data_IF_639900165547
#
_entry.id   IF_639900165547
#
_cell.length_a   1.000
_cell.length_b   1.000
_cell.length_c   1.000
_cell.angle_alpha   90.00
_cell.angle_beta   90.00
_cell.angle_gamma   90.00
#
_symmetry.space_group_name_H-M   'P 1'
#
loop_
_entity.id
_entity.type
_entity.pdbx_description
1 polymer ?
#
# COMPACT_ATOMS: atom_id res chain seq x y z
N UNK A 1 0.54 20.63 9.36
CA UNK A 1 1.31 21.97 10.69
C UNK A 1 0.22 22.74 10.64
N UNK A 2 -0.23 23.28 10.09
CA UNK A 2 -1.69 23.85 10.12
C UNK A 2 -2.71 22.97 10.66
N UNK A 3 -2.79 22.23 10.66
CA UNK A 3 -3.82 21.30 11.41
C UNK A 3 -3.06 21.09 13.02
N UNK A 4 -1.72 20.58 13.06
CA UNK A 4 -0.97 20.41 14.64
C UNK A 4 -1.64 21.93 15.28
N UNK A 5 -1.44 23.05 14.67
CA UNK A 5 -1.98 24.14 15.56
C UNK A 5 -2.99 24.37 15.78
N UNK A 6 -4.27 23.75 15.20
CA UNK A 6 -5.67 24.09 15.19
C UNK A 6 -6.03 22.96 16.27
N UNK A 7 -5.55 21.75 16.39
CA UNK A 7 -6.08 20.59 16.73
C UNK A 7 -5.38 20.25 18.30
N UNK A 8 -5.68 20.14 19.45
CA UNK A 8 -4.83 19.62 20.38
C UNK A 8 -4.52 18.60 20.68
N UNK A 9 -5.11 17.12 20.00
CA UNK A 9 -5.02 15.87 19.86
C UNK A 9 -4.67 15.33 18.53
N UNK A 10 -3.47 15.28 18.17
CA UNK A 10 -3.65 14.52 16.82
C UNK A 10 -3.03 13.47 16.27
N UNK A 11 -2.97 12.68 15.96
CA UNK A 11 -2.52 11.02 16.11
C UNK A 11 -2.13 11.05 14.21
N UNK A 12 -1.24 9.80 14.22
CA UNK A 12 -0.75 9.43 12.94
C UNK A 12 -0.85 7.98 13.31
N UNK A 13 -1.23 7.24 12.45
CA UNK A 13 -1.65 5.55 12.11
C UNK A 13 -0.19 5.53 11.78
N UNK A 14 0.63 4.78 12.27
CA UNK A 14 2.28 4.83 11.80
C UNK A 14 2.69 6.05 11.14
N UNK A 15 4.38 5.86 11.06
CA UNK A 15 4.53 6.82 10.40
C UNK A 15 4.42 7.70 9.04
N UNK A 16 4.06 9.30 9.37
CA UNK A 16 3.43 9.78 7.97
C UNK A 16 4.13 9.31 6.48
N UNK A 17 5.32 9.26 6.35
CA UNK A 17 6.46 9.02 5.87
C UNK A 17 7.98 9.01 6.23
N UNK A 18 8.25 8.23 5.19
CA UNK A 18 10.18 7.54 5.35
C UNK A 18 10.72 8.90 5.25
N UNK A 19 10.79 9.76 6.30
CA UNK A 19 11.52 10.71 6.64
C UNK A 19 12.06 11.21 8.38
N UNK A 20 12.74 10.31 8.94
CA UNK A 20 12.55 10.80 10.31
C UNK A 20 12.68 12.12 11.12
N UNK A 21 13.86 13.20 10.41
CA UNK A 21 13.67 14.46 10.62
C UNK A 21 12.30 15.42 10.31
N UNK A 22 11.85 14.85 9.22
CA UNK A 22 10.33 15.48 9.42
C UNK A 22 9.08 14.87 10.36
N UNK A 23 9.27 13.60 10.70
CA UNK A 23 8.23 12.40 11.97
C UNK A 23 8.64 13.41 13.25
N UNK A 24 10.28 13.48 13.49
CA UNK A 24 10.64 14.09 14.93
C UNK A 24 9.95 15.30 14.75
N UNK A 25 9.97 16.38 13.88
CA UNK A 25 9.40 17.87 13.74
C UNK A 25 7.84 17.65 13.81
N UNK A 26 7.22 17.04 13.58
CA UNK A 26 5.95 16.93 13.39
C UNK A 26 5.36 16.14 14.63
N UNK A 27 6.26 15.38 15.71
CA UNK A 27 6.26 15.17 16.96
C UNK A 27 6.63 16.46 17.90
N UNK A 28 7.87 17.25 17.93
CA UNK A 28 7.76 18.51 18.83
C UNK A 28 6.92 19.09 18.39
N UNK A 29 5.53 19.23 17.43
CA UNK A 29 4.90 20.45 16.84
C UNK A 29 3.55 19.61 17.37
N UNK A 30 3.57 18.63 18.05
CA UNK A 30 2.66 17.57 18.91
C UNK A 30 1.60 16.34 18.36
N UNK A 31 2.00 16.03 17.32
CA UNK A 31 1.82 14.53 16.30
C UNK A 31 1.70 13.77 17.35
N UNK A 32 0.93 12.53 17.59
CA UNK A 32 1.57 11.58 18.35
C UNK A 32 1.28 10.28 17.56
N UNK A 33 2.08 9.55 17.25
CA UNK A 33 2.66 8.16 16.23
C UNK A 33 2.05 7.17 17.05
N UNK A 34 1.23 6.78 16.38
CA UNK A 34 0.41 5.48 17.70
C UNK A 34 0.74 4.33 16.28
N UNK A 35 0.50 3.09 16.79
CA UNK A 35 0.86 1.20 15.91
C UNK A 35 -0.48 0.97 15.38
N UNK A 36 -1.36 1.33 16.16
CA UNK A 36 -2.64 0.52 16.28
C UNK A 36 -3.89 1.45 16.91
N UNK A 37 -5.34 1.38 15.91
CA UNK A 37 -6.06 1.80 16.34
C UNK A 37 -6.96 2.20 17.52
N UNK A 38 -6.28 1.35 18.35
CA UNK A 38 -6.53 0.89 20.00
C UNK A 38 -6.24 1.72 20.73
N UNK A 39 -5.04 2.72 20.24
CA UNK A 39 -4.32 3.44 21.26
C UNK A 39 -4.89 5.19 20.68
N UNK A 40 -6.10 5.43 19.78
CA UNK A 40 -6.41 6.48 19.24
C UNK A 40 -7.43 6.98 20.15
N UNK A 41 -7.93 8.00 21.04
CA UNK A 41 -8.97 8.17 22.05
C UNK A 41 -9.71 8.89 21.25
N UNK A 42 -11.07 8.64 21.73
CA UNK A 42 -12.77 9.30 21.05
C UNK A 42 -12.24 10.18 20.78
N UNK A 43 -12.71 10.94 19.87
CA UNK A 43 -12.63 12.65 18.95
C UNK A 43 -11.16 13.32 18.97
N UNK A 44 -10.68 12.39 18.89
CA UNK A 44 -8.84 12.87 18.34
C UNK A 44 -8.91 13.10 16.89
N UNK A 45 -8.16 13.78 16.05
CA UNK A 45 -8.11 13.98 14.95
C UNK A 45 -6.78 12.89 14.29
N UNK A 46 -7.13 12.16 13.59
CA UNK A 46 -6.17 10.91 13.03
C UNK A 46 -5.77 11.39 11.37
N UNK A 47 -4.67 11.31 11.06
CA UNK A 47 -4.16 11.62 9.95
C UNK A 47 -3.97 9.66 9.31
N UNK A 48 -4.71 9.26 8.21
CA UNK A 48 -3.76 7.92 8.02
C UNK A 48 -2.70 8.41 6.60
N UNK A 49 -1.58 7.87 6.75
CA UNK A 49 -0.17 8.09 6.36
C UNK A 49 -0.61 7.73 5.05
N UNK A 50 0.59 8.26 4.06
CA UNK A 50 0.83 7.78 2.65
C UNK A 50 0.64 6.86 1.85
N UNK A 51 0.99 5.77 2.70
CA UNK A 51 1.39 4.28 1.83
C UNK A 51 -0.37 3.59 2.44
N UNK A 52 -1.00 4.29 3.07
CA UNK A 52 -2.57 3.92 3.38
C UNK A 52 -2.39 3.02 4.56
N UNK A 53 -3.77 2.23 4.92
CA UNK A 53 -3.54 1.18 5.91
C UNK A 53 -4.86 0.23 4.98
N UNK A 54 -4.86 -1.01 5.84
CA UNK A 54 -6.15 -1.92 5.38
C UNK A 54 -7.23 -1.69 6.10
N UNK A 55 -8.28 -2.02 4.67
CA UNK A 55 -9.67 -1.95 5.65
C UNK A 55 -10.03 -1.68 6.54
N UNK A 56 -9.85 -2.36 7.43
CA UNK A 56 -10.01 -3.29 9.10
C UNK A 56 -9.40 -2.50 9.80
N UNK A 57 -8.22 -1.76 9.89
CA UNK A 57 -7.66 -0.51 10.27
C UNK A 57 -8.49 0.63 10.04
N UNK A 58 -8.97 0.95 8.90
CA UNK A 58 -9.42 2.72 8.46
C UNK A 58 -10.91 2.45 8.98
N UNK A 59 -11.56 1.17 9.02
CA UNK A 59 -12.78 1.02 9.82
C UNK A 59 -12.82 1.34 11.40
N UNK A 60 -11.81 0.53 11.92
CA UNK A 60 -11.16 0.50 13.14
C UNK A 60 -10.84 2.00 13.60
N UNK A 61 -10.28 2.97 13.06
CA UNK A 61 -10.32 4.38 13.17
C UNK A 61 -11.64 4.66 13.15
N UNK A 62 -12.58 4.71 11.92
CA UNK A 62 -13.53 5.70 11.82
C UNK A 62 -14.78 5.16 13.50
N UNK A 63 -14.61 3.89 13.83
CA UNK A 63 -15.14 3.56 15.60
C UNK A 63 -15.00 4.13 16.30
N UNK A 64 -13.89 4.32 16.55
CA UNK A 64 -13.38 5.24 17.72
C UNK A 64 -13.89 7.23 17.90
N UNK A 65 -14.52 6.89 16.67
CA UNK A 65 -15.41 8.18 16.09
C UNK A 65 -14.63 9.51 16.12
N UNK A 66 -12.83 9.32 15.68
CA UNK A 66 -12.01 10.60 15.36
C UNK A 66 -12.28 10.92 14.40
N UNK A 67 -11.41 12.38 14.33
CA UNK A 67 -12.31 12.63 12.75
C UNK A 67 -10.91 12.30 12.13
N UNK A 68 -11.30 11.72 10.64
CA UNK A 68 -10.17 11.21 10.13
C UNK A 68 -9.78 12.10 8.75
N UNK A 69 -8.54 11.96 9.24
CA UNK A 69 -7.73 12.94 7.91
C UNK A 69 -6.97 11.86 7.09
N UNK A 70 -7.88 11.51 5.54
CA UNK A 70 -6.78 10.53 4.80
C UNK A 70 -5.83 10.86 3.90
N UNK A 71 -4.34 10.86 4.32
CA UNK A 71 -3.61 11.13 3.18
C UNK A 71 -3.06 10.47 2.32
N UNK A 72 -3.65 9.28 2.29
CA UNK A 72 -3.25 8.51 1.46
C UNK A 72 -2.71 8.64 -0.23
N UNK A 73 -1.87 8.36 -0.21
CA UNK A 73 -1.01 8.94 -2.06
C UNK A 73 -2.45 8.31 -2.74
N UNK A 74 -3.20 9.35 -3.21
CA UNK A 74 -3.79 8.84 -5.16
C UNK A 74 -3.74 7.71 -5.68
N UNK A 75 -2.36 7.51 -5.59
CA UNK A 75 -1.85 6.26 -6.39
C UNK A 75 -2.04 4.98 -5.87
N UNK A 76 -1.80 4.75 -4.31
CA UNK A 76 -2.21 4.01 -3.46
C UNK A 76 -3.29 3.89 -3.12
N UNK A 77 -4.71 4.79 -3.27
CA UNK A 77 -6.09 4.23 -3.14
C UNK A 77 -6.14 3.61 -4.30
N UNK A 78 -6.00 4.00 -5.77
CA UNK A 78 -5.91 3.43 -6.46
C UNK A 78 -5.76 2.28 -6.61
N UNK A 79 -4.66 1.71 -6.32
CA UNK A 79 -4.41 -0.06 -5.75
C UNK A 79 -5.10 -0.67 -5.05
N UNK A 80 -5.58 -0.17 -3.95
CA UNK A 80 -6.96 -0.22 -2.97
C UNK A 80 -8.32 -0.91 -3.86
N UNK A 81 -8.60 0.33 -4.80
CA UNK A 81 -9.78 0.10 -5.82
C UNK A 81 -9.68 -1.28 -6.07
N UNK A 82 -8.57 -1.03 -7.19
CA UNK A 82 -8.15 -2.03 -8.40
C UNK A 82 -7.92 -3.64 -7.65
N UNK A 83 -7.68 -4.02 -6.31
CA UNK A 83 -7.53 -5.32 -5.38
C UNK A 83 -9.14 -5.48 -4.61
N UNK A 84 -9.40 -4.34 -4.49
CA UNK A 84 -11.05 -4.66 -3.94
C UNK A 84 -12.01 -5.30 -5.29
N UNK A 85 -12.09 -4.65 -6.18
CA UNK A 85 -12.46 -4.95 -6.88
C UNK A 85 -12.44 -5.95 -7.97
N UNK A 86 -11.18 -6.54 -8.14
CA UNK A 86 -10.72 -7.76 -8.19
C UNK A 86 -11.44 -8.69 -7.59
N UNK A 87 -11.50 -8.96 -6.08
CA UNK A 87 -12.00 -9.39 -5.34
C UNK A 87 -13.70 -9.56 -5.15
N UNK A 88 -14.39 -8.40 -5.82
CA UNK A 88 -15.41 -8.86 -5.63
C UNK A 88 -15.37 -9.57 -7.00
N UNK A 89 -15.08 -9.21 -8.07
CA UNK A 89 -15.35 -10.08 -9.25
C UNK A 89 -14.83 -12.01 -9.52
N UNK A 90 -14.32 -12.17 -7.72
CA UNK A 90 -13.63 -13.06 -8.22
C UNK A 90 -12.65 -13.67 -8.73
N UNK A 91 -11.45 -12.93 -8.69
CA UNK A 91 -10.43 -12.88 -9.45
C UNK A 91 -9.48 -12.79 -7.98
N UNK A 92 -8.40 -13.33 -8.16
CA UNK A 92 -7.24 -13.95 -7.66
C UNK A 92 -6.84 -12.61 -7.60
N UNK A 93 -5.83 -11.61 -6.67
CA UNK A 93 -5.26 -10.49 -6.10
C UNK A 93 -3.90 -11.26 -6.64
N UNK A 94 -3.03 -11.00 -7.54
CA UNK A 94 -1.28 -11.13 -7.12
C UNK A 94 -0.75 -9.64 -6.91
N UNK A 95 0.23 -9.66 -5.89
CA UNK A 95 0.56 -7.89 -5.82
C UNK A 95 2.29 -8.23 -5.57
N UNK A 96 2.77 -7.52 -6.75
CA UNK A 96 4.30 -7.89 -7.08
C UNK A 96 4.92 -6.35 -5.98
N UNK A 97 5.88 -6.89 -5.02
CA UNK A 97 6.33 -5.86 -4.20
C UNK A 97 6.70 -6.65 -2.76
N UNK A 98 7.17 -5.98 -1.83
CA UNK A 98 8.00 -6.29 -0.45
C UNK A 98 6.98 -6.87 0.11
N UNK A 99 6.84 -7.57 0.92
CA UNK A 99 5.66 -8.16 1.96
C UNK A 99 5.14 -7.30 2.85
N UNK A 100 6.77 -7.18 3.68
CA UNK A 100 6.55 -6.45 4.40
C UNK A 100 6.12 -5.21 4.83
N UNK A 101 6.77 -4.21 3.35
CA UNK A 101 6.32 -2.82 2.72
C UNK A 101 4.86 -2.43 3.90
N UNK A 102 4.73 -1.51 4.23
CA UNK A 102 3.84 -0.91 4.92
C UNK A 102 2.87 -0.88 3.74
N UNK A 103 2.92 -0.12 2.15
CA UNK A 103 1.88 -0.69 1.22
C UNK A 103 1.49 -1.39 0.62
N UNK A 104 2.20 -2.94 0.93
CA UNK A 104 1.77 -3.76 0.38
C UNK A 104 1.18 -4.42 1.25
N UNK A 105 1.24 -4.66 2.80
CA UNK A 105 0.41 -4.93 3.97
C UNK A 105 -0.63 -3.86 4.07
N UNK A 106 -0.99 -2.78 3.43
CA UNK A 106 -1.74 -2.06 3.08
C UNK A 106 -3.30 -2.72 2.14
N UNK A 107 -2.45 -2.76 0.92
CA UNK A 107 -3.19 -3.23 -0.21
C UNK A 107 -3.63 -4.53 -0.01
N UNK A 108 -2.85 -5.64 0.60
CA UNK A 108 -3.41 -7.03 1.01
C UNK A 108 -4.42 -6.49 1.99
N UNK A 109 -4.98 -5.99 2.95
CA UNK A 109 -6.16 -5.60 3.67
C UNK A 109 -7.32 -5.33 3.40
N UNK A 110 -6.93 -5.04 1.26
CA UNK A 110 -8.63 -4.42 0.77
C UNK A 110 -8.62 -5.33 -0.61
N UNK A 111 -8.23 -6.67 -0.25
CA UNK A 111 -8.42 -7.80 -1.05
C UNK A 111 -8.38 -9.17 -0.16
N UNK A 112 -9.32 -10.11 -0.41
CA UNK A 112 -9.39 -11.30 -0.21
C UNK A 112 -8.30 -12.38 -1.04
N UNK A 113 -7.39 -13.03 -0.01
CA UNK A 113 -6.63 -14.26 -0.46
C UNK A 113 -5.71 -13.61 -1.26
N UNK A 114 -4.65 -12.55 -1.14
CA UNK A 114 -3.77 -11.97 -2.00
C UNK A 114 -2.54 -12.79 -1.84
N UNK A 115 -2.02 -13.13 -2.87
CA UNK A 115 -0.53 -13.36 -3.27
C UNK A 115 0.03 -11.96 -3.35
N UNK A 116 1.20 -12.42 -2.21
CA UNK A 116 2.32 -11.51 -2.70
C UNK A 116 3.79 -12.15 -3.08
N UNK A 117 4.20 -11.14 -4.40
CA UNK A 117 5.53 -11.61 -5.06
C UNK A 117 6.42 -10.59 -5.21
N UNK A 118 8.08 -10.70 -4.86
CA UNK A 118 8.89 -9.71 -4.88
C UNK A 118 8.93 -9.71 -6.13
N UNK A 119 9.52 -10.57 -7.20
CA UNK A 119 10.12 -10.73 -8.09
C UNK A 119 9.38 -11.53 -8.99
N UNK A 120 9.97 -11.79 -10.68
CA UNK A 120 9.33 -12.20 -11.51
C UNK A 120 10.29 -14.15 -11.28
N UNK A 121 11.16 -13.84 -10.06
CA UNK A 121 11.67 -15.38 -9.97
C UNK A 121 10.45 -15.98 -9.14
N UNK A 122 10.32 -15.39 -7.74
CA UNK A 122 8.84 -15.91 -7.25
C UNK A 122 7.79 -16.09 -7.64
N UNK A 123 7.50 -15.03 -8.74
CA UNK A 123 5.72 -15.24 -9.39
C UNK A 123 5.91 -16.75 -10.38
N UNK A 124 7.45 -16.70 -10.73
CA UNK A 124 7.33 -18.31 -11.82
C UNK A 124 7.67 -19.17 -10.84
N UNK A 125 7.81 -19.59 -9.46
CA UNK A 125 8.13 -20.74 -8.52
C UNK A 125 6.77 -20.58 -8.48
N UNK A 126 5.79 -19.48 -8.11
CA UNK A 126 4.45 -19.62 -7.37
C UNK A 126 3.16 -20.05 -8.40
N UNK A 127 3.71 -20.05 -9.83
CA UNK A 127 3.10 -20.36 -10.89
C UNK A 127 3.47 -22.05 -10.99
N UNK A 128 4.74 -22.00 -10.45
CA UNK A 128 5.37 -23.87 -10.85
C UNK A 128 4.44 -24.27 -10.07
N UNK A 129 4.57 -24.04 -8.51
CA UNK A 129 4.34 -25.12 -7.58
C UNK A 129 2.40 -25.18 -7.48
N UNK A 130 1.82 -24.02 -8.24
CA UNK A 130 0.04 -24.00 -8.31
C UNK A 130 -0.25 -23.37 -7.50
N UNK A 131 0.15 -22.27 -6.74
CA UNK A 131 -0.33 -21.76 -5.92
C UNK A 131 -0.61 -20.06 -6.68
N UNK A 132 -0.20 -20.24 -7.54
CA UNK A 132 -1.36 -19.19 -8.90
C UNK A 132 -1.32 -19.71 -9.58
N UNK A 133 -3.15 -19.98 -9.79
CA UNK A 133 -2.95 -20.79 -11.10
C UNK A 133 -3.51 -19.70 -11.73
N UNK A 134 -3.22 -20.14 -13.34
CA UNK A 134 -2.89 -19.39 -14.14
C UNK A 134 -4.18 -19.74 -14.98
N UNK A 135 -5.23 -20.75 -14.98
CA UNK A 135 -6.26 -20.70 -15.54
C UNK A 135 -7.54 -19.81 -14.79
N UNK A 136 -6.94 -19.73 -13.83
CA UNK A 136 -8.26 -18.31 -12.77
C UNK A 136 -8.26 -17.15 -13.49
N UNK A 137 -9.08 -16.36 -13.53
CA UNK A 137 -9.26 -14.84 -13.84
C UNK A 137 -8.30 -14.53 -12.44
N UNK A 138 -6.82 -13.69 -13.02
CA UNK A 138 -5.94 -12.89 -12.08
C UNK A 138 -6.35 -11.20 -12.31
N UNK A 139 -5.86 -10.74 -10.85
CA UNK A 139 -5.42 -9.41 -11.45
C UNK A 139 -4.02 -8.97 -10.72
N UNK A 140 -3.58 -8.61 -11.24
CA UNK A 140 -2.02 -7.78 -11.02
C UNK A 140 -1.50 -6.74 -10.95
N UNK A 141 -0.99 -6.22 -9.92
CA UNK A 141 -0.94 -4.71 -9.53
C UNK A 141 0.88 -5.27 -9.09
N UNK A 142 1.05 -3.67 -8.91
CA UNK A 142 2.79 -3.88 -8.41
C UNK A 142 3.03 -2.78 -7.49
N UNK A 143 3.49 -2.66 -6.55
CA UNK A 143 3.84 -1.79 -5.47
C UNK A 143 4.22 -0.36 -6.36
N UNK A 144 4.27 1.03 -5.68
CA UNK A 144 4.52 2.06 -6.19
C UNK A 144 5.71 2.41 -6.31
N UNK A 145 6.58 1.61 -5.61
CA UNK A 145 8.26 2.23 -5.63
C UNK A 145 9.20 0.97 -6.14
N UNK A 146 8.47 0.19 -6.94
CA UNK A 146 9.31 -0.99 -7.81
C UNK A 146 9.54 -0.14 -9.29
N UNK A 147 10.28 -0.73 -9.51
CA UNK A 147 11.31 -0.43 -11.55
C UNK A 147 10.32 -1.06 -12.39
N UNK A 148 10.79 -0.26 -13.83
CA UNK A 148 9.89 -0.84 -14.98
C UNK A 148 10.41 -2.06 -15.00
N UNK A 149 11.50 -2.09 -14.76
CA UNK A 149 12.14 -3.57 -15.30
C UNK A 149 11.78 -4.55 -14.84
N UNK A 150 11.50 -4.72 -13.64
CA UNK A 150 10.43 -5.76 -12.76
C UNK A 150 9.36 -6.20 -12.94
N UNK A 151 8.53 -4.98 -13.48
CA UNK A 151 6.92 -4.65 -13.74
C UNK A 151 7.42 -5.85 -15.38
N UNK A 152 8.21 -5.14 -16.21
CA UNK A 152 8.13 -6.30 -17.69
C UNK A 152 8.71 -7.33 -17.76
N UNK A 153 9.29 -8.04 -16.69
CA UNK A 153 9.38 -9.60 -16.32
C UNK A 153 8.72 -10.24 -15.80
N UNK A 154 7.87 -9.65 -14.80
CA UNK A 154 6.75 -10.61 -14.45
C UNK A 154 5.60 -9.97 -15.25
N UNK A 155 5.45 -8.95 -16.56
CA UNK A 155 4.69 -9.13 -17.42
C UNK A 155 5.28 -10.08 -18.53
N UNK A 156 6.25 -10.36 -18.96
CA UNK A 156 6.44 -11.36 -20.36
C UNK A 156 5.81 -13.21 -19.07
N UNK A 157 6.29 -13.25 -18.03
CA UNK A 157 5.68 -14.76 -17.02
C UNK A 157 4.22 -14.50 -17.30
N UNK A 158 3.33 -13.48 -17.17
CA UNK A 158 1.95 -13.57 -17.16
C UNK A 158 1.45 -13.53 -18.27
N UNK A 159 1.86 -13.04 -19.44
CA UNK A 159 1.10 -13.04 -20.77
C UNK A 159 1.70 -14.13 -21.34
N UNK A 160 2.53 -15.13 -20.93
CA UNK A 160 3.51 -16.17 -21.94
C UNK A 160 2.37 -17.64 -21.05
N UNK A 161 2.09 -17.67 -19.53
CA UNK A 161 1.79 -18.54 -18.92
C UNK A 161 -0.10 -18.45 -18.16
N UNK A 162 -0.46 -17.68 -18.37
CA UNK A 162 -1.66 -17.07 -17.84
C UNK A 162 -2.65 -16.27 -18.90
N UNK A 163 -4.12 -17.25 -18.96
CA UNK A 163 -5.07 -16.65 -20.24
C UNK A 163 -6.00 -15.67 -19.97
N UNK A 164 -6.22 -15.15 -18.33
CA UNK A 164 -6.79 -14.46 -18.01
C UNK A 164 -6.37 -13.49 -16.76
N UNK A 165 -5.56 -12.80 -17.27
CA UNK A 165 -5.12 -11.98 -15.83
C UNK A 165 -4.91 -10.89 -16.71
N UNK A 166 -5.59 -9.84 -15.79
CA UNK A 166 -5.26 -8.03 -15.96
C UNK A 166 -4.33 -7.79 -14.89
N UNK A 167 -3.39 -7.01 -16.04
CA UNK A 167 -1.97 -6.52 -15.16
C UNK A 167 -2.19 -5.08 -15.58
N UNK A 168 -1.98 -4.64 -14.29
CA UNK A 168 -2.13 -2.52 -14.36
C UNK A 168 -0.84 -2.29 -13.60
N UNK A 169 0.10 -1.55 -14.54
CA UNK A 169 1.03 -0.64 -14.10
C UNK A 169 0.28 0.19 -13.30
N UNK A 170 1.11 -0.04 -11.68
CA UNK A 170 0.77 0.96 -10.75
C UNK A 170 2.02 1.92 -10.05
N UNK A 171 2.98 1.75 -10.83
CA UNK A 171 4.67 2.30 -10.22
C UNK A 171 4.12 4.07 -10.98
N UNK A 172 4.79 4.40 -9.84
CA UNK A 172 4.79 6.08 -9.38
C UNK A 172 5.80 6.38 -10.17
N UNK A 173 5.52 7.57 -10.94
CA UNK A 173 7.27 7.76 -11.67
C UNK A 173 7.75 8.92 -10.67
N UNK A 174 6.75 9.96 -10.08
CA UNK A 174 7.38 10.64 -8.94
C UNK A 174 8.21 10.21 -7.63
N UNK A 175 7.65 9.01 -7.37
CA UNK A 175 8.10 7.95 -6.45
C UNK A 175 10.18 7.74 -7.22
N UNK A 176 10.14 7.55 -8.44
CA UNK A 176 10.65 7.11 -8.65
C UNK A 176 11.81 8.17 -8.86
N UNK A 177 11.91 9.51 -9.25
CA UNK A 177 12.84 10.60 -9.32
C UNK A 177 13.24 10.80 -7.76
N UNK A 178 12.80 10.79 -6.61
CA UNK A 178 13.38 11.03 -5.30
C UNK A 178 14.02 9.84 -5.02
N UNK A 179 13.88 8.62 -5.59
CA UNK A 179 15.42 7.75 -5.15
C UNK A 179 16.24 8.22 -5.97
N UNK A 180 16.46 8.27 -7.06
CA UNK A 180 17.82 8.54 -7.83
C UNK A 180 17.92 9.61 -7.50
N UNK A 181 17.81 10.95 -6.42
CA UNK A 181 18.35 11.67 -6.34
C UNK A 181 19.31 11.83 -5.29
N UNK A 182 18.90 10.68 -4.16
CA UNK A 182 19.40 10.09 -3.14
C UNK A 182 20.44 9.52 -3.14
N UNK A 183 21.18 8.89 -4.66
CA UNK A 183 22.31 8.18 -4.85
C UNK A 183 23.55 8.88 -5.22
N UNK A 184 23.41 10.39 -5.39
CA UNK A 184 24.21 11.41 -6.02
C UNK A 184 24.98 12.20 -4.95
N UNK A 185 24.81 11.74 -3.98
CA UNK A 185 25.68 12.85 -2.98
C UNK A 185 26.81 12.17 -1.78
#
# INVERSE_FOLDING_TARGET
EEMLAAEQNCYSLGELIHNDDVVRHLQSEGLTVVDGPEQIPPGASVIIRSHGVSRAEFEAVQRTGATVYDATCPKVKRIHEIVAEASAEGRQPVIIGAADHPEVRAICGWCEAPIVVNDAAELAARIADGTIDCAKPLTVVIQTTQTQEKLLECQKIIKKQCTNAKLFDTICGACLLYTSDAADE
#
